data_IF_270542964336
#
_entry.id   IF_270542964336
#
_cell.length_a   1.000
_cell.length_b   1.000
_cell.length_c   1.000
_cell.angle_alpha   90.00
_cell.angle_beta   90.00
_cell.angle_gamma   90.00
#
_symmetry.space_group_name_H-M   'P 1'
#
loop_
_entity.id
_entity.type
_entity.pdbx_description
1 polymer ?
#
# COMPACT_ATOMS: atom_id res chain seq x y z
N UNK A 1 2.13 -7.88 15.38
CA UNK A 1 2.01 -6.90 14.87
C UNK A 1 0.10 -7.38 14.19
N UNK A 2 -1.07 -6.43 14.15
CA UNK A 2 -1.94 -7.08 13.99
C UNK A 2 -2.64 -5.86 12.72
N UNK A 3 -2.94 -6.53 11.88
CA UNK A 3 -3.51 -5.64 10.80
C UNK A 3 -4.77 -4.62 11.02
N UNK A 4 -4.61 -3.46 10.91
CA UNK A 4 -5.28 -2.79 11.00
C UNK A 4 -6.18 -1.64 9.73
N UNK A 5 -7.47 -2.33 9.62
CA UNK A 5 -8.36 -1.15 8.55
C UNK A 5 -9.08 -0.05 9.57
N UNK A 6 -8.67 1.46 8.84
CA UNK A 6 -9.93 2.23 8.96
C UNK A 6 -10.89 2.26 7.46
N UNK A 7 -12.35 2.30 8.10
CA UNK A 7 -13.13 2.06 7.21
C UNK A 7 -13.70 3.51 7.33
N UNK A 8 -13.48 4.59 5.99
CA UNK A 8 -14.59 5.38 6.11
C UNK A 8 -15.49 5.48 4.84
N UNK A 9 -16.60 6.59 4.27
CA UNK A 9 -17.49 6.21 3.77
C UNK A 9 -17.16 5.73 2.61
N UNK A 10 -16.35 6.66 1.47
CA UNK A 10 -15.62 6.01 0.41
C UNK A 10 -14.14 4.96 0.21
N UNK A 11 -13.66 5.09 1.35
CA UNK A 11 -12.34 4.67 1.43
C UNK A 11 -11.99 4.07 2.51
N UNK A 12 -11.03 3.30 2.48
CA UNK A 12 -10.01 2.22 3.53
C UNK A 12 -8.72 2.67 3.45
N UNK A 13 -8.49 2.56 5.07
CA UNK A 13 -6.63 3.12 5.22
C UNK A 13 -6.03 2.20 5.64
N UNK A 14 -4.69 1.78 5.54
CA UNK A 14 -4.33 0.73 6.19
C UNK A 14 -2.76 0.71 6.11
N UNK A 15 -2.37 0.05 7.47
CA UNK A 15 -0.79 -0.22 6.89
C UNK A 15 -0.07 -1.37 6.07
N UNK A 16 0.42 -0.75 5.06
CA UNK A 16 1.01 -1.47 4.01
C UNK A 16 1.85 -2.97 4.83
N UNK A 17 1.59 -3.63 4.84
CA UNK A 17 2.77 -4.84 5.23
C UNK A 17 4.08 -5.03 4.26
N UNK A 18 4.59 -5.44 4.81
CA UNK A 18 5.94 -5.67 3.45
C UNK A 18 5.71 -6.01 2.19
N UNK A 19 4.86 -7.35 2.17
CA UNK A 19 4.31 -7.07 0.89
C UNK A 19 2.54 -7.42 0.47
N UNK A 20 2.48 -6.92 -0.38
CA UNK A 20 0.85 -6.84 -0.89
C UNK A 20 0.53 -6.48 -2.17
N UNK A 21 -0.48 -7.55 -2.31
CA UNK A 21 -1.27 -7.47 -4.00
C UNK A 21 -2.54 -6.96 -3.33
N UNK A 22 -3.06 -5.70 -4.49
CA UNK A 22 -3.68 -5.09 -4.24
C UNK A 22 -4.99 -5.79 -5.71
N UNK A 23 -6.08 -6.09 -5.04
CA UNK A 23 -6.90 -6.68 -6.14
C UNK A 23 -7.59 -5.59 -7.01
N UNK A 24 -6.98 -4.57 -7.07
CA UNK A 24 -7.43 -3.08 -7.86
C UNK A 24 -7.63 -3.44 -9.43
N UNK A 25 -8.59 -2.64 -9.73
CA UNK A 25 -9.16 -3.21 -11.07
C UNK A 25 -8.61 -1.39 -11.76
N UNK A 26 -8.19 -1.38 -12.95
CA UNK A 26 -7.70 -0.29 -14.04
C UNK A 26 -8.17 1.39 -13.43
N UNK A 27 -8.06 2.23 -13.23
CA UNK A 27 -8.56 3.31 -12.91
C UNK A 27 -8.52 3.82 -11.63
N UNK A 28 -8.90 2.26 -10.53
CA UNK A 28 -8.66 2.93 -9.10
C UNK A 28 -7.17 3.69 -8.60
N UNK A 29 -8.07 4.98 -7.62
CA UNK A 29 -7.07 5.28 -7.02
C UNK A 29 -6.45 4.53 -5.94
N UNK A 30 -5.17 4.91 -5.83
CA UNK A 30 -4.33 4.22 -4.89
C UNK A 30 -3.48 5.43 -4.65
N UNK A 31 -3.56 5.39 -3.10
CA UNK A 31 -2.89 6.78 -2.38
C UNK A 31 -1.84 6.25 -1.41
N UNK A 32 -0.97 7.07 -1.31
CA UNK A 32 0.45 6.43 -0.37
C UNK A 32 0.99 7.27 0.48
N UNK A 33 0.79 7.06 1.94
CA UNK A 33 0.81 8.30 2.66
C UNK A 33 1.94 7.59 3.82
N UNK A 34 3.15 8.04 3.37
CA UNK A 34 4.76 7.98 4.64
C UNK A 34 4.06 8.66 5.96
N UNK A 35 4.29 7.74 7.09
CA UNK A 35 4.52 8.07 8.27
C UNK A 35 5.77 8.63 8.80
N UNK A 36 6.90 8.35 8.05
CA UNK A 36 7.87 8.05 8.35
C UNK A 36 9.11 7.97 7.41
N UNK A 37 10.54 8.04 6.89
CA UNK A 37 11.17 8.28 5.69
C UNK A 37 10.93 6.50 5.77
N UNK A 38 10.67 6.14 4.40
CA UNK A 38 10.20 4.59 3.33
C UNK A 38 10.58 4.83 2.36
N UNK A 39 10.66 3.38 1.73
CA UNK A 39 10.86 3.24 0.26
C UNK A 39 10.13 2.19 -0.32
N UNK A 40 9.92 2.36 -1.43
CA UNK A 40 8.72 0.83 -1.90
C UNK A 40 9.07 0.12 -3.38
N UNK A 41 8.59 -0.83 -3.74
CA UNK A 41 8.66 -0.85 -5.18
C UNK A 41 7.15 -0.96 -5.90
N UNK A 42 7.05 -0.98 -6.59
CA UNK A 42 5.13 -1.57 -7.54
C UNK A 42 5.35 -2.07 -8.62
N UNK A 43 4.10 -2.67 -8.98
CA UNK A 43 3.98 -3.04 -9.76
C UNK A 43 2.21 -3.08 -10.33
N UNK A 44 2.46 -2.35 -11.68
CA UNK A 44 0.94 -1.87 -12.12
C UNK A 44 0.22 -0.39 -11.28
N UNK A 45 0.79 0.42 -10.73
CA UNK A 45 0.61 1.79 -10.91
C UNK A 45 0.97 2.19 -11.87
N UNK A 46 0.07 3.53 -12.63
CA UNK A 46 0.13 4.49 -13.61
C UNK A 46 1.85 4.94 -13.37
N UNK A 47 2.48 5.78 -11.93
CA UNK A 47 3.21 5.98 -11.36
C UNK A 47 4.11 5.11 -10.74
N UNK A 48 4.97 4.61 -10.96
CA UNK A 48 6.05 3.45 -10.54
C UNK A 48 6.59 4.33 -9.06
N UNK A 49 6.62 3.33 -8.11
CA UNK A 49 7.72 4.11 -6.90
C UNK A 49 9.29 3.48 -6.80
N UNK A 50 9.45 3.03 -7.64
CA UNK A 50 10.84 2.45 -7.35
C UNK A 50 11.46 3.24 -7.33
N UNK A 51 12.62 3.54 -6.59
CA UNK A 51 13.91 4.27 -6.05
C UNK A 51 13.08 5.77 -5.53
N UNK A 52 12.02 5.94 -5.61
CA UNK A 52 11.86 7.07 -4.77
C UNK A 52 11.78 7.28 -3.60
N UNK A 53 12.31 8.33 -2.71
CA UNK A 53 12.41 8.25 -1.43
C UNK A 53 11.21 8.86 -1.02
N UNK A 54 10.08 8.33 0.16
CA UNK A 54 8.61 8.79 0.63
C UNK A 54 9.48 9.41 2.48
N UNK A 55 8.37 10.39 2.61
CA UNK A 55 8.81 11.14 3.66
C UNK A 55 7.46 12.15 4.09
N UNK A 56 7.50 12.28 5.19
CA UNK A 56 6.03 13.20 5.82
C UNK A 56 6.55 14.58 5.45
N UNK A 57 5.79 15.38 5.01
CA UNK A 57 6.47 16.67 4.63
C UNK A 57 7.02 16.89 3.81
N UNK A 58 7.45 15.77 2.69
CA UNK A 58 8.15 15.52 1.61
C UNK A 58 7.81 15.09 0.32
N UNK A 59 7.89 13.92 -0.12
CA UNK A 59 7.58 13.22 -0.99
C UNK A 59 6.74 12.21 -0.68
N UNK A 60 4.82 12.21 -1.20
CA UNK A 60 3.56 11.26 -1.00
C UNK A 60 3.77 10.72 -1.93
N UNK A 61 2.33 9.85 -2.42
CA UNK A 61 2.10 9.16 -3.40
C UNK A 61 0.50 9.36 -3.51
N UNK A 62 -0.04 10.88 -3.34
CA UNK A 62 -1.47 11.20 -3.06
C UNK A 62 -2.01 10.56 -5.03
N UNK A 63 -3.26 10.01 -5.31
CA UNK A 63 -3.84 10.04 -6.52
C UNK A 63 -3.21 9.45 -7.47
N UNK A 64 -2.18 8.10 -7.38
CA UNK A 64 -1.73 7.28 -7.98
C UNK A 64 -3.03 6.53 -8.69
N UNK A 65 -2.42 5.68 -9.65
CA UNK A 65 -4.00 4.73 -10.01
C UNK A 65 -3.71 3.65 -10.60
N UNK A 66 -3.62 3.06 -10.37
CA UNK A 66 -3.91 1.59 -10.67
C UNK A 66 -3.90 1.04 -11.97
N UNK A 67 -3.45 0.47 -13.07
CA UNK A 67 -3.46 0.15 -14.46
C UNK A 67 -4.32 -1.66 -14.25
N UNK A 68 -4.69 -2.27 -13.04
CA UNK A 68 -4.38 -3.29 -12.70
C UNK A 68 -4.30 -4.11 -11.70
N UNK A 69 -4.42 -5.02 -11.46
CA UNK A 69 -3.88 -5.63 -10.09
C UNK A 69 -2.29 -5.07 -9.48
N UNK A 70 -2.41 -4.35 -8.52
CA UNK A 70 -1.37 -3.53 -8.04
C UNK A 70 -0.71 -4.58 -7.08
N UNK A 71 1.12 -4.85 -7.28
CA UNK A 71 1.84 -5.29 -6.36
C UNK A 71 2.56 -4.34 -5.52
N UNK A 72 2.73 -4.64 -4.06
CA UNK A 72 4.17 -3.31 -3.62
C UNK A 72 4.77 -4.31 -2.68
N UNK A 73 5.63 -3.48 -2.55
CA UNK A 73 6.88 -4.14 -1.84
C UNK A 73 7.25 -2.85 -0.71
N UNK A 74 7.25 -2.64 0.68
CA UNK A 74 7.65 -1.58 1.27
C UNK A 74 8.94 -1.85 2.13
N UNK A 75 9.74 -0.99 2.17
CA UNK A 75 10.53 -1.21 3.06
C UNK A 75 10.77 -1.16 4.44
N UNK A 76 9.49 -0.71 4.88
CA UNK A 76 9.20 -0.78 6.69
C UNK A 76 7.53 -0.63 7.13
N UNK A 77 7.46 -0.36 8.10
CA UNK A 77 6.03 -0.55 8.44
C UNK A 77 5.69 0.82 8.61
N UNK A 78 6.24 2.01 7.56
CA UNK A 78 5.51 3.35 7.74
C UNK A 78 5.07 4.00 6.67
N UNK A 79 4.01 2.97 5.93
CA UNK A 79 3.53 3.17 4.54
C UNK A 79 1.60 3.42 4.96
N UNK A 80 1.16 4.10 4.94
CA UNK A 80 -0.79 4.04 4.68
C UNK A 80 -0.72 3.97 3.60
N UNK A 81 -2.08 3.14 3.17
CA UNK A 81 -2.47 2.80 1.94
C UNK A 81 -4.06 3.10 2.03
N UNK A 82 -4.41 4.41 1.10
CA UNK A 82 -5.87 4.84 0.93
C UNK A 82 -6.07 3.93 -0.82
N UNK A 83 -7.37 3.33 -0.23
CA UNK A 83 -7.92 2.49 -0.77
C UNK A 83 -9.16 2.36 -1.39
N UNK A 84 -9.84 2.11 -2.27
CA UNK A 84 -11.36 2.19 -2.37
C UNK A 84 -12.02 1.29 -1.75
N UNK A 85 -12.76 1.50 -1.30
CA UNK A 85 -13.94 0.92 -0.03
C UNK A 85 -14.05 -0.56 -0.24
N UNK A 86 -14.41 -0.76 -1.36
CA UNK A 86 -14.95 -1.80 -1.76
C UNK A 86 -13.94 -3.26 -1.98
N UNK A 87 -12.47 -3.03 -1.99
CA UNK A 87 -11.57 -3.66 -1.81
C UNK A 87 -11.32 -4.44 -0.18
N UNK A 88 -11.90 -3.65 0.84
CA UNK A 88 -12.00 -3.91 2.25
C UNK A 88 -11.94 -5.57 2.21
N UNK A 89 -13.31 -6.63 1.95
CA UNK A 89 -13.28 -7.63 2.03
C UNK A 89 -12.32 -8.46 1.08
N UNK A 90 -12.03 -8.46 0.41
CA UNK A 90 -10.31 -9.40 -0.60
C UNK A 90 -9.28 -8.96 0.56
N UNK A 91 -9.35 -7.43 0.52
CA UNK A 91 -7.94 -7.31 1.40
C UNK A 91 -7.76 -7.96 2.86
N UNK A 92 -9.12 -7.62 3.67
CA UNK A 92 -9.43 -8.67 5.36
C UNK A 92 -8.46 -9.95 5.06
N UNK A 93 -9.41 -10.50 3.58
CA UNK A 93 -8.97 -12.14 3.59
C UNK A 93 -7.34 -12.35 3.59
N UNK A 94 -6.73 -11.58 2.25
CA UNK A 94 -5.50 -11.78 2.72
C UNK A 94 -4.54 -11.18 3.59
N UNK A 95 -5.11 -10.12 4.31
CA UNK A 95 -4.21 -9.78 5.64
C UNK A 95 -4.27 -10.59 6.48
N UNK A 96 -5.67 -11.51 7.25
CA UNK A 96 -5.07 -12.59 8.05
C UNK A 96 -5.10 -14.03 7.69
N UNK A 97 -4.25 -13.87 6.34
CA UNK A 97 -3.94 -15.50 5.92
C UNK A 97 -2.24 -15.07 6.90
N UNK A 98 -2.25 -16.88 7.34
CA UNK A 98 -1.01 -16.93 8.30
C UNK A 98 0.41 -16.73 7.63
N UNK A 99 0.29 -16.18 6.57
CA UNK A 99 1.46 -16.30 5.41
C UNK A 99 2.57 -14.62 6.26
N UNK A 100 3.80 -15.01 6.68
CA UNK A 100 4.25 -14.96 7.15
C UNK A 100 5.42 -14.09 6.40
N UNK A 101 5.34 -13.39 5.22
CA UNK A 101 6.61 -12.26 5.08
C UNK A 101 7.84 -11.33 5.80
N UNK A 102 8.78 -11.57 5.77
CA UNK A 102 10.02 -10.63 6.89
C UNK A 102 10.10 -9.41 5.70
N UNK A 103 9.96 -8.86 6.36
CA UNK A 103 10.65 -7.56 5.95
C UNK A 103 11.89 -7.43 4.97
N UNK A 104 12.06 -6.76 3.79
CA UNK A 104 13.27 -6.68 3.45
C UNK A 104 14.49 -6.20 4.09
N UNK A 105 15.49 -7.07 3.97
CA UNK A 105 16.75 -6.40 4.77
C UNK A 105 17.09 -4.57 4.71
N UNK A 106 17.08 -4.12 5.29
CA UNK A 106 17.43 -2.30 5.56
C UNK A 106 19.04 -2.31 5.22
N UNK A 107 19.46 -2.08 3.73
CA UNK A 107 20.83 -1.63 3.91
C UNK A 107 21.23 -0.80 4.76
#
# INVERSE_FOLDING_TARGET
HLPCILLGAQEIVLLAPPQITLPTAAGDVVSLMPLAPVQGRSVGLEWPIDGLDFAPGGRIGTSNRALGPVKLEISGPDMLLILPRRLMAPLAAQLLRPVHVPWPARA
#
